data_IF_128029734643
#
_entry.id   IF_128029734643
#
_cell.length_a   1.000
_cell.length_b   1.000
_cell.length_c   1.000
_cell.angle_alpha   90.00
_cell.angle_beta   90.00
_cell.angle_gamma   90.00
#
_symmetry.space_group_name_H-M   'P 1'
#
loop_
_entity.id
_entity.type
_entity.pdbx_description
1 polymer ?
#
# COMPACT_ATOMS: atom_id res chain seq x y z
N UNK A 1 -5.58 -28.70 -4.47
CA UNK A 1 -5.03 -28.25 -2.34
C UNK A 1 -4.11 -27.17 -2.57
N UNK A 2 -2.80 -27.21 -2.93
CA UNK A 2 -1.58 -26.53 -3.28
C UNK A 2 -1.82 -25.10 -3.89
N UNK A 3 -2.54 -25.41 -5.15
CA UNK A 3 -3.18 -24.36 -6.07
C UNK A 3 -4.12 -23.32 -4.96
N UNK A 4 -4.91 -23.76 -4.51
CA UNK A 4 -6.55 -22.88 -3.87
C UNK A 4 -5.63 -22.10 -2.61
N UNK A 5 -4.83 -22.68 -1.82
CA UNK A 5 -4.49 -21.94 -0.92
C UNK A 5 -3.28 -21.17 -1.21
N UNK A 6 -2.50 -21.34 -2.74
CA UNK A 6 -1.86 -20.18 -2.87
C UNK A 6 -2.99 -18.92 -3.44
N UNK A 7 -3.75 -19.63 -4.10
CA UNK A 7 -4.76 -18.43 -4.75
C UNK A 7 -5.76 -17.50 -3.31
N UNK A 8 -6.00 -18.55 -2.34
CA UNK A 8 -6.99 -17.67 -1.24
C UNK A 8 -5.66 -16.86 -0.39
N UNK A 9 -4.68 -17.04 -0.28
CA UNK A 9 -3.51 -16.34 -0.18
C UNK A 9 -3.28 -15.02 -0.78
N UNK A 10 -2.97 -15.04 -2.12
CA UNK A 10 -3.31 -13.43 -2.71
C UNK A 10 -4.56 -13.09 -2.65
N UNK A 11 -5.52 -13.52 -2.72
CA UNK A 11 -7.24 -12.96 -2.67
C UNK A 11 -7.22 -12.33 -1.04
N UNK A 12 -7.02 -13.07 0.02
CA UNK A 12 -6.42 -12.26 1.44
C UNK A 12 -6.03 -10.92 1.55
N UNK A 13 -4.77 -11.24 0.44
CA UNK A 13 -3.62 -10.04 0.48
C UNK A 13 -4.70 -8.78 -0.09
N UNK A 14 -5.53 -8.68 -0.76
CA UNK A 14 -6.30 -8.05 -1.56
C UNK A 14 -7.94 -7.31 -0.36
N UNK A 15 -8.18 -8.17 0.55
CA UNK A 15 -9.18 -8.54 0.82
C UNK A 15 -8.78 -7.28 2.45
N UNK A 16 -7.36 -8.13 2.77
CA UNK A 16 -6.65 -7.14 3.78
C UNK A 16 -6.83 -5.43 3.77
N UNK A 17 -6.08 -5.42 1.89
CA UNK A 17 -5.84 -4.13 1.76
C UNK A 17 -6.63 -3.17 1.54
N UNK A 18 -8.29 -3.88 0.76
CA UNK A 18 -10.01 -3.17 0.84
C UNK A 18 -10.11 -2.63 1.88
N UNK A 19 -10.25 -3.93 2.77
CA UNK A 19 -10.77 -4.06 4.69
C UNK A 19 -9.94 -2.94 5.41
N UNK A 20 -8.67 -2.79 5.54
CA UNK A 20 -7.98 -1.90 5.90
C UNK A 20 -7.68 -0.27 5.70
N UNK A 21 -8.03 -0.34 4.38
CA UNK A 21 -8.10 1.27 3.43
C UNK A 21 -9.41 1.36 4.54
N UNK A 22 -10.47 0.88 4.18
CA UNK A 22 -11.61 1.54 4.25
C UNK A 22 -11.83 1.66 5.85
N UNK A 23 -11.42 1.09 6.74
CA UNK A 23 -11.33 1.12 8.17
C UNK A 23 -10.71 2.59 8.51
N UNK A 24 -9.16 2.51 8.06
CA UNK A 24 -8.52 3.72 8.02
C UNK A 24 -9.25 4.81 7.69
N UNK A 25 -10.08 4.87 6.46
CA UNK A 25 -11.18 5.82 5.43
C UNK A 25 -12.05 6.16 6.78
N UNK A 26 -12.83 5.10 7.47
CA UNK A 26 -13.88 5.56 8.48
C UNK A 26 -13.11 6.42 9.49
N UNK A 27 -12.29 5.93 10.33
CA UNK A 27 -11.71 6.09 11.53
C UNK A 27 -11.03 7.98 10.57
N UNK A 28 -10.79 8.28 9.76
CA UNK A 28 -9.95 9.50 9.60
C UNK A 28 -11.64 10.57 9.42
N UNK A 29 -12.98 9.82 9.81
CA UNK A 29 -14.18 10.61 9.29
C UNK A 29 -14.39 11.46 10.86
N UNK A 30 -13.87 10.77 12.06
CA UNK A 30 -14.31 11.24 13.17
C UNK A 30 -13.25 12.18 13.76
N UNK A 31 -11.75 11.85 13.10
CA UNK A 31 -10.97 13.08 13.10
C UNK A 31 -11.01 14.32 13.09
N UNK A 32 -12.21 14.15 11.98
CA UNK A 32 -12.71 15.65 11.16
C UNK A 32 -13.88 16.32 11.76
N UNK A 33 -14.54 15.44 12.82
CA UNK A 33 -15.88 15.72 13.72
C UNK A 33 -15.42 16.73 14.54
N UNK A 34 -15.81 17.91 14.69
CA UNK A 34 -15.95 18.82 15.96
C UNK A 34 -16.34 18.88 16.78
N UNK A 35 -17.41 18.00 16.56
CA UNK A 35 -18.31 17.70 17.91
C UNK A 35 -17.66 16.45 18.97
N UNK A 36 -16.57 15.53 18.36
CA UNK A 36 -16.17 14.82 18.94
C UNK A 36 -15.25 15.75 19.92
N UNK A 37 -14.70 14.87 21.29
CA UNK A 37 -13.77 16.00 22.09
C UNK A 37 -12.59 15.17 21.98
N UNK A 38 -11.21 15.52 21.84
CA UNK A 38 -10.18 15.53 21.60
C UNK A 38 -9.69 14.14 21.99
N UNK A 39 -10.20 13.44 23.19
CA UNK A 39 -9.36 11.93 23.58
C UNK A 39 -10.27 11.29 22.32
N UNK A 40 -10.98 11.00 21.90
CA UNK A 40 -12.13 10.78 21.01
C UNK A 40 -11.23 10.68 19.94
N UNK A 41 -10.74 11.65 19.49
CA UNK A 41 -10.41 11.88 17.76
C UNK A 41 -8.81 11.18 18.14
N UNK A 42 -8.15 11.16 19.53
CA UNK A 42 -6.88 10.87 19.49
C UNK A 42 -7.11 9.25 19.54
N UNK A 43 -8.17 8.50 20.08
CA UNK A 43 -8.24 7.57 20.28
C UNK A 43 -8.36 6.66 18.32
N UNK A 44 -9.63 7.70 18.07
CA UNK A 44 -9.49 7.35 16.54
C UNK A 44 -8.02 7.32 15.40
N UNK A 45 -7.23 8.44 15.88
CA UNK A 45 -6.06 8.53 15.11
C UNK A 45 -4.86 7.38 15.70
N UNK A 46 -5.11 6.38 16.73
CA UNK A 46 -4.46 5.50 17.17
C UNK A 46 -5.45 3.94 16.31
N UNK A 47 -6.29 4.02 16.31
CA UNK A 47 -7.08 2.94 15.28
C UNK A 47 -6.13 3.22 14.21
N UNK A 48 -6.53 4.66 13.59
CA UNK A 48 -6.29 4.38 12.18
C UNK A 48 -4.61 4.36 11.70
N UNK A 49 -4.03 4.43 12.57
CA UNK A 49 -2.59 4.44 12.48
C UNK A 49 -2.21 3.27 12.54
N UNK A 50 -3.04 2.24 13.42
CA UNK A 50 -2.77 0.61 13.40
C UNK A 50 -3.54 -0.08 11.80
N UNK A 51 -4.59 0.28 11.63
CA UNK A 51 -4.94 -0.06 10.93
C UNK A 51 -4.48 -0.18 9.45
N UNK A 52 -3.99 1.10 9.31
CA UNK A 52 -3.41 1.69 8.46
C UNK A 52 -2.10 0.44 8.00
N UNK A 53 -1.66 -0.53 8.86
CA UNK A 53 -0.87 -1.53 8.57
C UNK A 53 -1.39 -2.72 7.91
N UNK A 54 -2.69 -2.85 7.49
CA UNK A 54 -2.61 -3.56 6.73
C UNK A 54 -2.69 -3.57 5.48
N UNK A 55 -3.36 -2.47 4.76
CA UNK A 55 -2.69 -2.11 3.43
C UNK A 55 -1.32 -2.03 2.90
N UNK A 56 -0.55 -1.29 3.70
CA UNK A 56 0.91 -1.19 4.00
C UNK A 56 1.66 -2.99 3.84
N UNK A 57 0.77 -3.89 4.68
CA UNK A 57 2.07 -4.96 4.69
C UNK A 57 0.97 -6.05 3.59
N UNK A 58 -0.08 -5.56 3.23
CA UNK A 58 -0.42 -6.05 1.38
C UNK A 58 0.17 -5.42 0.71
N UNK A 59 0.65 -3.99 0.49
CA UNK A 59 1.30 -3.80 -0.13
C UNK A 59 2.30 -4.21 -1.41
N UNK A 60 3.19 -4.74 0.29
CA UNK A 60 4.43 -5.46 0.55
C UNK A 60 3.98 -6.67 -0.59
N UNK A 61 2.87 -7.64 0.51
CA UNK A 61 2.95 -8.85 -0.26
C UNK A 61 2.38 -9.20 -1.23
N UNK A 62 2.06 -8.43 -2.20
CA UNK A 62 1.45 -8.73 -3.61
C UNK A 62 1.64 -8.69 -4.68
N UNK A 63 2.91 -8.44 -4.94
CA UNK A 63 4.21 -8.70 -5.49
C UNK A 63 4.68 -10.43 -5.66
N UNK A 64 5.14 -10.96 -4.23
CA UNK A 64 5.55 -12.02 -4.27
C UNK A 64 3.81 -13.19 -3.97
N UNK A 65 3.53 -12.65 -3.48
CA UNK A 65 1.84 -14.05 -3.53
C UNK A 65 1.32 -13.35 -5.06
N UNK A 66 1.40 -12.61 -5.92
CA UNK A 66 0.93 -12.97 -7.31
C UNK A 66 1.71 -13.74 -7.90
N UNK A 67 3.30 -13.45 -8.12
CA UNK A 67 4.01 -13.98 -8.58
C UNK A 67 4.11 -15.49 -8.44
N UNK A 68 4.14 -15.58 -7.14
CA UNK A 68 4.08 -17.05 -6.74
C UNK A 68 2.71 -17.73 -7.30
N UNK A 69 1.44 -16.96 -7.39
CA UNK A 69 0.50 -17.88 -7.97
C UNK A 69 0.78 -17.74 -9.30
N UNK A 70 0.90 -16.61 -10.31
CA UNK A 70 1.23 -16.78 -11.51
C UNK A 70 2.26 -17.81 -12.13
N UNK A 71 3.54 -18.40 -11.16
CA UNK A 71 3.99 -19.40 -11.31
C UNK A 71 3.32 -20.60 -11.28
N UNK A 72 2.55 -20.64 -10.10
CA UNK A 72 2.14 -22.19 -10.16
C UNK A 72 0.69 -22.05 -10.82
N UNK A 73 0.04 -21.41 -11.96
CA UNK A 73 -0.68 -21.15 -12.99
C UNK A 73 0.03 -21.78 -14.11
N UNK A 74 1.42 -21.08 -14.37
CA UNK A 74 2.35 -21.41 -15.57
C UNK A 74 1.77 -20.33 -16.14
N UNK A 75 1.49 -19.12 -15.87
CA UNK A 75 1.12 -17.89 -16.61
C UNK A 75 2.58 -17.27 -16.43
N UNK A 76 3.97 -17.11 -16.06
CA UNK A 76 4.87 -17.39 -16.03
C UNK A 76 5.85 -18.37 -16.48
N UNK A 77 6.95 -18.25 -17.70
CA UNK A 77 7.99 -19.44 -17.80
C UNK A 77 9.02 -18.98 -17.97
N UNK A 78 9.94 -19.25 -17.37
CA UNK A 78 11.27 -18.62 -17.46
C UNK A 78 12.44 -19.05 -16.79
N UNK A 79 13.78 -19.60 -17.40
CA UNK A 79 14.89 -19.94 -16.93
C UNK A 79 14.92 -19.53 -15.48
N UNK A 80 15.13 -20.00 -14.41
CA UNK A 80 15.50 -18.99 -13.06
C UNK A 80 14.51 -18.98 -12.36
N UNK A 81 13.13 -18.67 -12.72
CA UNK A 81 11.99 -18.33 -12.41
C UNK A 81 11.60 -18.19 -10.79
N UNK A 82 11.79 -19.52 -10.78
CA UNK A 82 11.85 -19.83 -8.92
C UNK A 82 13.06 -19.50 -8.30
N UNK A 83 14.00 -19.12 -8.69
CA UNK A 83 15.19 -18.75 -8.33
C UNK A 83 14.79 -16.95 -8.00
N UNK A 84 14.39 -16.47 -9.08
CA UNK A 84 13.82 -14.84 -8.99
C UNK A 84 12.55 -15.06 -7.55
N UNK A 85 11.68 -16.14 -7.83
CA UNK A 85 10.63 -15.97 -6.58
C UNK A 85 11.47 -16.34 -5.36
N UNK A 86 12.10 -16.61 -4.97
CA UNK A 86 12.79 -16.89 -4.07
C UNK A 86 13.43 -15.21 -3.18
N UNK A 87 14.25 -14.95 -4.38
CA UNK A 87 14.92 -13.41 -4.36
C UNK A 87 14.06 -12.32 -4.06
N UNK A 88 12.49 -12.90 -4.64
CA UNK A 88 11.08 -11.66 -4.63
C UNK A 88 11.08 -11.97 -3.10
N UNK A 89 10.93 -12.78 -2.63
CA UNK A 89 10.26 -13.34 -0.73
C UNK A 89 11.16 -12.61 -0.53
N UNK A 90 12.58 -13.37 -0.23
CA UNK A 90 13.65 -12.55 0.82
C UNK A 90 13.38 -10.91 0.79
N UNK A 91 13.29 -9.89 -0.09
CA UNK A 91 13.37 -8.98 -0.48
C UNK A 91 11.81 -8.05 0.36
N UNK A 92 11.20 -9.07 -0.10
CA UNK A 92 9.99 -8.14 0.51
C UNK A 92 9.62 -8.44 1.97
N UNK A 93 9.92 -10.02 2.70
CA UNK A 93 10.10 -10.01 4.02
C UNK A 93 11.11 -9.17 4.68
N UNK A 94 12.49 -8.74 4.28
CA UNK A 94 13.25 -7.59 4.29
C UNK A 94 12.58 -6.34 4.69
N UNK A 95 11.93 -6.35 3.87
CA UNK A 95 10.77 -4.70 3.60
C UNK A 95 9.98 -4.55 4.08
N UNK A 96 9.06 -5.68 4.69
CA UNK A 96 7.94 -5.94 5.77
C UNK A 96 8.33 -5.72 6.92
N UNK A 97 9.85 -6.39 7.41
CA UNK A 97 10.35 -6.09 8.39
C UNK A 97 10.44 -4.68 9.17
N UNK A 98 11.06 -4.23 7.79
CA UNK A 98 11.29 -2.55 7.66
C UNK A 98 10.23 -1.65 8.32
N UNK A 99 8.87 -2.26 7.16
CA UNK A 99 7.45 -1.25 7.22
C UNK A 99 7.31 -1.46 8.60
N UNK A 100 7.68 -2.85 9.46
CA UNK A 100 6.60 -2.60 10.85
C UNK A 100 7.62 -2.24 12.16
N UNK A 101 9.02 -2.00 11.90
CA UNK A 101 9.99 -1.31 12.58
C UNK A 101 9.63 0.17 12.40
N UNK A 102 9.26 0.81 11.01
CA UNK A 102 9.20 2.05 11.26
C UNK A 102 7.54 2.37 11.98
N UNK A 103 6.88 1.39 11.60
CA UNK A 103 5.45 1.13 13.04
C UNK A 103 5.56 1.39 13.96
N UNK A 104 6.83 0.28 14.61
CA UNK A 104 6.56 0.05 16.01
C UNK A 104 7.61 1.17 16.99
N UNK A 105 8.76 1.26 16.31
CA UNK A 105 9.27 2.51 17.15
C UNK A 105 9.17 3.46 16.36
N UNK A 106 8.37 4.29 15.41
CA UNK A 106 8.20 5.67 15.18
C UNK A 106 9.32 6.51 15.04
N UNK A 107 10.71 5.93 14.22
CA UNK A 107 11.47 6.79 13.84
C UNK A 107 11.90 7.82 13.69
N UNK A 108 12.55 9.60 14.18
CA UNK A 108 12.42 10.34 13.81
C UNK A 108 12.22 10.61 11.75
N UNK A 109 11.51 11.69 11.82
CA UNK A 109 11.48 11.99 10.17
C UNK A 109 12.67 11.87 9.90
N UNK A 110 12.93 11.54 8.50
CA UNK A 110 14.79 11.43 7.69
C UNK A 110 15.57 10.23 8.36
N UNK A 111 15.25 9.86 8.93
CA UNK A 111 16.34 8.89 9.52
C UNK A 111 16.31 7.64 8.78
N UNK A 112 17.79 7.00 8.60
CA UNK A 112 18.22 6.10 7.51
C UNK A 112 17.01 5.07 7.29
N UNK A 113 16.16 4.24 8.38
CA UNK A 113 15.05 3.19 8.13
C UNK A 113 13.96 3.77 6.71
N UNK A 114 13.85 5.37 7.65
CA UNK A 114 12.40 5.82 6.42
C UNK A 114 13.30 6.30 5.25
N UNK A 115 14.63 6.32 4.77
CA UNK A 115 15.20 6.41 3.47
C UNK A 115 15.25 5.36 2.80
N UNK A 116 15.57 4.32 3.70
CA UNK A 116 15.67 2.91 2.83
C UNK A 116 14.26 2.19 2.34
N UNK A 117 13.42 2.43 3.43
CA UNK A 117 11.76 2.16 3.04
C UNK A 117 11.44 3.13 1.52
N UNK A 118 11.51 4.21 1.31
CA UNK A 118 11.34 5.22 0.56
C UNK A 118 12.17 4.75 -1.09
N UNK A 119 13.38 4.34 -0.84
CA UNK A 119 14.09 3.45 -1.72
C UNK A 119 13.77 3.12 -2.50
N UNK A 120 13.32 2.10 -1.45
CA UNK A 120 12.93 0.48 -2.02
C UNK A 120 11.58 0.91 -2.62
N UNK A 121 10.78 1.45 -2.59
CA UNK A 121 9.67 2.01 -2.90
C UNK A 121 9.88 2.70 -4.49
N UNK A 122 10.57 3.77 -4.60
CA UNK A 122 10.98 4.17 -6.06
C UNK A 122 11.65 2.85 -6.87
N UNK A 123 12.84 1.93 -6.24
CA UNK A 123 13.43 1.24 -7.33
C UNK A 123 12.17 0.14 -7.30
N UNK A 124 11.03 -0.20 -6.83
CA UNK A 124 10.13 -1.41 -6.94
C UNK A 124 9.62 -0.58 -8.17
N UNK A 125 8.97 0.58 -7.66
CA UNK A 125 8.13 1.61 -9.17
C UNK A 125 8.50 1.34 -10.35
N UNK A 126 10.11 1.94 -10.43
CA UNK A 126 10.82 1.79 -11.76
C UNK A 126 10.97 0.05 -12.51
N UNK A 127 10.78 -0.77 -11.50
CA UNK A 127 11.25 -2.09 -11.79
C UNK A 127 9.68 -2.99 -12.31
N UNK A 128 8.41 -2.47 -11.69
CA UNK A 128 7.23 -2.46 -12.05
C UNK A 128 6.81 -2.16 -13.16
N UNK A 129 7.61 -0.87 -13.56
CA UNK A 129 6.69 -0.05 -14.61
C UNK A 129 7.83 -0.92 -15.63
N UNK A 130 9.30 -0.81 -15.77
CA UNK A 130 10.08 -1.63 -16.62
C UNK A 130 9.59 -3.22 -17.11
N UNK A 131 8.96 -4.13 -16.24
CA UNK A 131 8.45 -5.08 -16.58
C UNK A 131 7.23 -5.23 -17.47
N UNK A 132 6.34 -4.21 -17.12
CA UNK A 132 5.34 -3.63 -17.59
C UNK A 132 5.25 -3.42 -19.13
N UNK A 133 6.70 -2.25 -19.27
CA UNK A 133 6.79 -2.20 -21.07
C UNK A 133 7.38 -3.37 -21.38
N UNK A 134 8.50 -3.78 -20.94
CA UNK A 134 9.49 -4.35 -21.68
C UNK A 134 8.99 -5.77 -21.73
N UNK A 135 8.24 -6.37 -20.76
CA UNK A 135 7.55 -7.49 -20.66
C UNK A 135 7.03 -8.93 -21.70
N UNK A 136 7.11 -7.53 -23.05
CA UNK A 136 6.26 -8.03 -24.13
C UNK A 136 7.30 -8.01 -25.02
N UNK A 137 8.55 -8.29 -24.92
CA UNK A 137 10.14 -7.77 -25.80
C UNK A 137 10.90 -8.90 -25.16
N UNK A 138 11.24 -9.75 -26.17
CA UNK A 138 12.59 -10.91 -25.39
C UNK A 138 12.40 -11.74 -24.59
N UNK A 139 13.38 -12.59 -23.58
CA UNK A 139 13.01 -13.97 -23.69
C UNK A 139 11.88 -14.18 -22.26
N UNK A 140 11.34 -13.29 -22.05
CA UNK A 140 10.56 -13.18 -20.66
C UNK A 140 9.52 -12.89 -21.04
N UNK A 141 8.67 -13.11 -21.52
CA UNK A 141 7.03 -12.84 -21.98
C UNK A 141 6.10 -12.45 -20.65
N UNK A 142 5.58 -11.77 -20.14
CA UNK A 142 3.95 -11.51 -19.44
C UNK A 142 3.02 -11.43 -19.94
N UNK A 143 2.08 -12.17 -19.63
CA UNK A 143 0.63 -12.22 -20.65
C UNK A 143 0.20 -10.25 -20.12
N UNK A 144 -0.43 -10.09 -21.06
CA UNK A 144 -0.74 -8.65 -20.96
C UNK A 144 -1.70 -8.07 -19.40
N UNK A 145 -2.27 -8.65 -18.84
CA UNK A 145 -3.18 -8.92 -17.80
C UNK A 145 -1.72 -8.75 -16.42
N UNK A 146 -0.90 -9.70 -17.29
CA UNK A 146 0.23 -9.29 -15.86
C UNK A 146 0.95 -8.53 -16.06
N UNK A 147 1.30 -7.38 -16.98
CA UNK A 147 1.97 -6.77 -17.23
C UNK A 147 0.91 -5.03 -16.90
N UNK A 148 0.05 -5.65 -17.37
CA UNK A 148 -1.31 -4.52 -16.89
C UNK A 148 -1.20 -4.41 -15.07
N UNK A 149 -1.31 -5.55 -14.66
CA UNK A 149 -0.75 -5.47 -13.01
C UNK A 149 0.35 -5.21 -12.48
N UNK A 150 1.00 -4.91 -12.90
CA UNK A 150 2.18 -4.32 -12.53
C UNK A 150 2.36 -2.90 -12.91
N UNK A 151 1.78 -2.52 -13.92
CA UNK A 151 1.56 -1.13 -13.80
C UNK A 151 0.67 -0.49 -12.91
N UNK A 152 -0.67 -1.52 -12.60
CA UNK A 152 -1.33 -0.71 -11.37
C UNK A 152 -0.47 -0.81 -9.98
N UNK A 153 0.15 -1.89 -9.85
CA UNK A 153 0.58 -1.74 -8.61
C UNK A 153 1.73 -1.06 -8.60
N UNK A 154 2.62 -0.54 -9.24
CA UNK A 154 3.64 0.48 -9.23
C UNK A 154 3.02 2.11 -9.11
N UNK A 155 1.52 2.27 -10.02
CA UNK A 155 0.91 3.38 -9.44
C UNK A 155 0.09 3.50 -7.87
N UNK A 156 -0.35 1.84 -7.79
CA UNK A 156 -0.72 2.39 -6.46
C UNK A 156 0.25 2.79 -5.28
N UNK A 157 1.85 2.22 -5.40
CA UNK A 157 2.86 2.45 -4.57
C UNK A 157 3.04 4.10 -4.74
N UNK A 158 3.32 4.58 -6.23
CA UNK A 158 3.49 5.92 -6.26
C UNK A 158 1.87 6.61 -5.39
N UNK A 159 0.59 6.73 -5.71
CA UNK A 159 -0.69 6.98 -4.76
C UNK A 159 0.18 6.77 -3.14
N UNK A 160 0.61 5.71 -2.91
CA UNK A 160 0.70 5.59 -1.44
C UNK A 160 1.79 6.73 -0.74
N UNK A 161 2.71 7.53 -1.64
CA UNK A 161 4.33 8.39 -1.68
C UNK A 161 2.75 9.08 -1.84
N UNK A 162 2.30 9.48 -2.46
CA UNK A 162 1.58 10.83 -2.70
C UNK A 162 0.49 11.41 -1.86
N UNK A 163 -0.35 10.13 -1.45
CA UNK A 163 -0.97 10.17 0.23
C UNK A 163 0.06 10.51 1.35
N UNK A 164 1.15 10.18 1.44
CA UNK A 164 2.21 10.91 2.47
C UNK A 164 2.68 11.96 2.26
N UNK A 165 2.62 12.71 1.46
CA UNK A 165 2.96 13.87 1.13
C UNK A 165 2.36 15.12 1.47
N UNK A 166 0.41 14.52 0.62
CA UNK A 166 -0.64 15.18 1.24
C UNK A 166 -1.08 15.39 2.76
N UNK A 167 -0.26 14.18 3.32
CA UNK A 167 -0.81 14.30 4.36
C UNK A 167 0.11 14.56 5.87
N UNK A 168 1.15 15.02 4.91
CA UNK A 168 2.59 15.48 6.22
C UNK A 168 1.83 16.81 6.40
N UNK A 169 1.45 17.95 6.55
CA UNK A 169 0.72 18.94 7.53
C UNK A 169 -0.15 17.73 8.57
N UNK A 170 -0.81 16.96 8.47
CA UNK A 170 -1.86 16.44 9.58
C UNK A 170 -1.23 16.28 10.57
N UNK A 171 0.01 15.78 10.75
CA UNK A 171 1.21 15.39 11.98
C UNK A 171 1.51 16.36 13.13
N UNK A 172 1.31 17.64 12.37
CA UNK A 172 1.60 18.81 13.15
C UNK A 172 0.84 19.33 13.70
N UNK A 173 -0.38 19.28 12.84
CA UNK A 173 -1.95 20.19 13.55
C UNK A 173 -2.49 18.86 14.43
N UNK A 174 -2.22 17.92 13.99
CA UNK A 174 -2.85 16.88 15.12
C UNK A 174 -2.04 16.71 16.53
N UNK A 175 -0.38 16.75 16.62
CA UNK A 175 -0.08 17.40 18.21
C UNK A 175 -0.37 18.30 18.44
N UNK A 176 -0.17 19.44 17.78
CA UNK A 176 -0.97 20.83 18.42
C UNK A 176 -2.13 20.26 19.32
N UNK A 177 -3.29 20.21 18.63
CA UNK A 177 -5.02 19.73 18.93
C UNK A 177 -4.86 18.98 20.44
N UNK A 178 -3.78 18.01 20.36
CA UNK A 178 -3.76 16.99 21.67
C UNK A 178 -3.00 17.68 22.30
N UNK A 179 -1.80 18.53 22.51
CA UNK A 179 -1.36 19.40 23.18
C UNK A 179 -2.03 20.66 24.08
N UNK A 180 -2.54 21.52 23.07
CA UNK A 180 -3.53 22.81 23.59
C UNK A 180 -4.64 22.65 23.36
N UNK A 181 -5.64 21.83 22.78
CA UNK A 181 -6.89 21.56 22.43
C UNK A 181 -7.36 22.18 21.70
N UNK A 182 -8.36 21.71 20.80
CA UNK A 182 -8.83 21.63 19.77
C UNK A 182 -9.32 23.01 19.27
N UNK A 183 -8.43 24.11 18.20
CA UNK A 183 -8.78 25.49 17.75
C UNK A 183 -9.30 25.37 16.27
N UNK A 184 -9.88 26.67 15.80
CA UNK A 184 -10.10 26.36 14.50
C UNK A 184 -9.43 26.21 13.74
N UNK A 185 -8.03 27.08 13.87
CA UNK A 185 -6.80 26.88 12.63
C UNK A 185 -6.36 24.92 12.78
N UNK A 186 -6.35 24.40 13.95
CA UNK A 186 -6.04 22.77 14.35
C UNK A 186 -6.80 22.16 13.36
N UNK A 187 -8.40 22.36 13.03
CA UNK A 187 -9.71 21.52 12.74
C UNK A 187 -9.42 21.66 10.94
N UNK A 188 -8.89 22.84 10.97
CA UNK A 188 -9.02 23.52 9.47
C UNK A 188 -7.79 22.46 8.66
N UNK A 189 -6.43 22.83 9.62
CA UNK A 189 -5.29 21.77 8.97
C UNK A 189 -5.89 20.81 8.86
N UNK A 190 -5.86 20.05 9.74
CA UNK A 190 -6.97 18.31 9.57
C UNK A 190 -7.61 18.33 8.62
N UNK A 191 -8.44 19.04 8.48
CA UNK A 191 -9.93 18.81 7.48
C UNK A 191 -9.07 19.34 6.20
N UNK A 192 -8.45 19.79 5.51
CA UNK A 192 -8.22 20.08 4.88
C UNK A 192 -6.98 18.73 3.94
N UNK A 193 -5.82 18.85 5.13
CA UNK A 193 -4.85 17.42 4.81
C UNK A 193 -5.45 16.23 4.57
N UNK A 194 -6.68 16.21 5.47
CA UNK A 194 -7.87 14.45 4.91
C UNK A 194 -8.42 14.87 3.57
N UNK A 195 -9.18 15.95 3.65
CA UNK A 195 -10.31 15.92 2.37
C UNK A 195 -8.76 16.37 1.15
N UNK A 196 -8.03 17.06 0.76
CA UNK A 196 -6.78 16.44 -0.18
C UNK A 196 -6.20 15.18 -0.22
N UNK A 197 -6.61 14.10 0.66
CA UNK A 197 -6.08 12.62 0.86
C UNK A 197 -6.95 12.18 0.22
N UNK A 198 -8.35 12.27 0.63
CA UNK A 198 -9.41 11.46 0.10
C UNK A 198 -9.33 11.09 -1.62
N UNK A 199 -9.30 11.63 -2.54
CA UNK A 199 -9.44 11.27 -3.89
C UNK A 199 -8.23 10.42 -4.19
N UNK A 200 -7.23 10.33 -3.45
CA UNK A 200 -6.25 9.66 -4.02
C UNK A 200 -6.39 8.42 -3.44
N UNK A 201 -6.85 8.77 -1.82
CA UNK A 201 -7.23 6.86 -1.35
C UNK A 201 -8.75 6.26 -2.55
N UNK A 202 -9.43 7.24 -2.73
CA UNK A 202 -10.46 6.52 -3.59
C UNK A 202 -9.88 6.13 -4.82
N UNK A 203 -9.22 6.98 -5.62
CA UNK A 203 -7.97 6.82 -6.46
C UNK A 203 -7.39 4.98 -6.38
N UNK A 204 -7.00 4.93 -5.23
CA UNK A 204 -6.19 3.51 -5.17
C UNK A 204 -7.65 2.49 -4.98
N UNK A 205 -8.59 2.64 -4.61
CA UNK A 205 -9.33 1.18 -4.56
C UNK A 205 -9.50 1.65 -5.62
N UNK A 206 -10.06 2.46 -6.86
CA UNK A 206 -10.51 1.83 -8.01
C UNK A 206 -8.77 1.17 -9.03
N UNK A 207 -7.70 1.62 -8.62
CA UNK A 207 -6.44 1.06 -8.86
C UNK A 207 -6.94 -0.93 -8.56
N UNK A 208 -7.22 -1.04 -6.96
CA UNK A 208 -7.18 -2.64 -6.53
C UNK A 208 -8.22 -2.93 -7.49
N UNK A 209 -9.34 -2.32 -7.75
CA UNK A 209 -10.95 -3.20 -8.13
C UNK A 209 -10.10 -3.53 -9.72
N UNK A 210 -9.61 -2.60 -10.25
CA UNK A 210 -8.66 -2.77 -11.40
C UNK A 210 -7.74 -4.10 -11.75
N UNK A 211 -6.84 -3.93 -10.84
CA UNK A 211 -6.29 -5.36 -10.46
C UNK A 211 -6.91 -6.39 -10.10
N UNK A 212 -7.88 -6.41 -9.01
CA UNK A 212 -8.70 -7.55 -8.73
C UNK A 212 -9.53 -8.30 -10.46
N UNK A 213 -10.18 -7.53 -11.25
CA UNK A 213 -10.84 -7.77 -12.29
C UNK A 213 -9.77 -8.00 -13.60
N UNK A 214 -8.72 -7.55 -13.70
CA UNK A 214 -7.81 -8.13 -14.58
C UNK A 214 -7.12 -9.32 -14.01
N UNK A 215 -7.63 -10.16 -12.87
CA UNK A 215 -7.15 -11.27 -12.19
C UNK A 215 -8.56 -12.36 -12.41
N UNK A 216 -9.32 -11.87 -12.17
CA UNK A 216 -10.93 -12.23 -12.63
C UNK A 216 -11.12 -12.36 -14.00
N UNK A 217 -10.86 -12.00 -15.26
CA UNK A 217 -10.78 -11.70 -16.43
C UNK A 217 -9.55 -12.43 -16.92
N UNK A 218 -8.66 -13.32 -16.29
CA UNK A 218 -7.89 -13.73 -17.36
C UNK A 218 -8.28 -15.43 -17.83
N UNK A 219 -7.92 -15.29 -18.77
CA UNK A 219 -6.37 -14.65 -19.63
C UNK A 219 -6.71 -13.80 -20.37
N UNK A 220 -6.31 -12.75 -20.39
CA UNK A 220 -6.16 -11.25 -21.07
C UNK A 220 -5.47 -11.42 -22.57
#
# INVERSE_FOLDING_TARGET
>A
MVLAVITLLHVLVFVYWLGGDLGAFYASTILTDKKQPVPVRATAAKVLENIDMSPRTALILTLPTGLTLALAKGWIVAPGAHAALAAVWIIALAWLAIAWKIHLSHPPAGSPVRRIDLAIRAILILALIGAAVIGGVGSIEFPLFIRLKFAVLATAIAAGLMIRRVLAPFGPAFVQMVTTGATPETDAAISLALAKGRPVVLGLWALLLIAALLGLATPL
#
